data_IF_168262322798
#
_entry.id   IF_168262322798
#
_cell.length_a   1.000
_cell.length_b   1.000
_cell.length_c   1.000
_cell.angle_alpha   90.00
_cell.angle_beta   90.00
_cell.angle_gamma   90.00
#
_symmetry.space_group_name_H-M   'P 1'
#
loop_
_entity.id
_entity.type
_entity.pdbx_description
1 polymer ?
#
# COMPACT_ATOMS: atom_id res chain seq x y z
N UNK A 1 17.89 -4.35 12.36
CA UNK A 1 16.24 -3.48 12.40
C UNK A 1 15.25 -3.82 12.84
N UNK A 2 14.10 -3.41 13.91
CA UNK A 2 12.90 -4.03 14.68
C UNK A 2 12.28 -3.88 13.26
N UNK A 3 10.83 -4.55 13.39
CA UNK A 3 9.85 -4.48 11.98
C UNK A 3 9.54 -3.03 12.14
N UNK A 4 8.79 -2.13 13.09
CA UNK A 4 8.58 -1.31 13.12
C UNK A 4 9.84 -0.16 12.55
N UNK A 5 10.80 -0.10 12.89
CA UNK A 5 11.84 0.42 11.84
C UNK A 5 11.86 0.60 10.68
N UNK A 6 11.79 -1.01 10.11
CA UNK A 6 11.70 -1.60 8.76
C UNK A 6 10.22 -0.66 8.36
N UNK A 7 9.29 -1.34 8.83
CA UNK A 7 8.08 -0.50 8.36
C UNK A 7 7.88 0.88 8.01
N UNK A 8 8.37 1.69 9.05
CA UNK A 8 8.43 3.31 9.01
C UNK A 8 9.50 3.82 8.03
N UNK A 9 10.46 2.86 7.75
CA UNK A 9 11.67 3.52 6.54
C UNK A 9 10.68 3.27 5.24
N UNK A 10 9.98 2.08 4.89
CA UNK A 10 9.65 1.79 3.91
C UNK A 10 8.84 2.89 3.43
N UNK A 11 7.53 3.17 4.32
CA UNK A 11 6.46 4.30 3.79
C UNK A 11 7.04 5.47 3.50
N UNK A 12 8.17 5.82 4.47
CA UNK A 12 8.95 7.06 4.36
C UNK A 12 9.61 7.41 2.84
N UNK A 13 10.24 6.19 2.31
CA UNK A 13 10.78 5.81 0.84
C UNK A 13 9.51 6.17 -0.03
N UNK A 14 8.28 5.23 0.13
CA UNK A 14 6.89 5.27 -0.94
C UNK A 14 6.83 6.91 -0.51
N UNK A 15 6.89 7.43 0.37
CA UNK A 15 6.25 8.91 0.27
C UNK A 15 7.17 9.73 -0.66
N UNK A 16 8.64 9.64 -0.73
CA UNK A 16 9.39 10.80 -1.48
C UNK A 16 9.30 9.93 -3.04
N UNK A 17 8.88 9.04 -3.18
CA UNK A 17 9.32 8.25 -4.91
C UNK A 17 7.67 8.78 -5.26
N UNK A 18 6.63 9.31 -4.54
CA UNK A 18 5.34 9.43 -4.52
C UNK A 18 5.49 10.93 -4.85
N UNK A 19 6.07 11.81 -4.32
CA UNK A 19 6.48 13.36 -3.68
C UNK A 19 7.40 13.06 -5.18
N UNK A 20 8.56 12.70 -5.66
CA UNK A 20 8.84 13.59 -6.86
C UNK A 20 8.73 12.81 -8.00
N UNK A 21 7.20 12.27 -8.09
CA UNK A 21 6.07 11.97 -9.38
C UNK A 21 5.20 13.13 -9.60
N UNK A 22 4.97 13.69 -9.00
CA UNK A 22 4.20 14.94 -8.63
C UNK A 22 3.36 14.79 -7.65
N UNK A 23 3.13 13.94 -7.18
CA UNK A 23 1.69 13.74 -6.13
C UNK A 23 1.85 14.18 -4.61
N UNK A 24 0.95 15.13 -4.27
CA UNK A 24 0.69 15.82 -2.95
C UNK A 24 0.69 14.43 -1.58
N UNK A 25 1.40 14.20 -1.13
CA UNK A 25 1.59 12.78 0.02
C UNK A 25 1.56 13.13 1.35
N UNK A 26 0.97 12.20 2.20
CA UNK A 26 0.59 12.12 3.32
C UNK A 26 0.83 10.68 4.09
N UNK A 27 1.74 10.54 5.04
CA UNK A 27 1.70 9.21 5.86
C UNK A 27 0.77 9.51 6.56
N UNK A 28 -0.13 8.60 7.02
CA UNK A 28 -0.75 8.48 8.05
C UNK A 28 -0.11 8.20 9.65
N UNK A 29 -0.52 8.87 10.23
CA UNK A 29 0.03 8.48 11.56
C UNK A 29 -0.79 7.17 12.10
N UNK A 30 0.41 6.35 13.11
CA UNK A 30 -0.25 5.41 13.73
C UNK A 30 -0.89 5.35 15.35
N UNK A 31 -2.13 5.77 15.02
CA UNK A 31 -2.92 6.49 16.45
C UNK A 31 -3.67 4.94 17.09
N UNK A 32 -3.63 3.86 16.54
CA UNK A 32 -3.88 2.57 17.46
C UNK A 32 -5.25 3.46 17.95
N UNK A 33 -6.07 4.30 18.07
CA UNK A 33 -7.15 4.97 18.85
C UNK A 33 -8.21 5.27 18.59
N UNK A 34 -8.19 5.48 17.11
CA UNK A 34 -9.53 5.76 15.77
C UNK A 34 -9.87 4.57 15.35
N UNK A 35 -11.50 4.34 15.19
CA UNK A 35 -11.28 3.15 14.29
C UNK A 35 -11.71 3.83 13.51
N UNK A 36 -11.35 4.46 12.86
CA UNK A 36 -11.50 4.54 11.24
C UNK A 36 -10.35 4.39 10.24
N UNK A 37 -10.95 3.99 8.98
CA UNK A 37 -9.99 3.16 8.03
C UNK A 37 -8.65 4.13 7.59
N UNK A 38 -7.60 3.77 7.87
CA UNK A 38 -6.53 4.36 7.90
C UNK A 38 -5.19 3.80 7.21
N UNK A 39 -4.94 4.49 5.56
CA UNK A 39 -4.16 3.66 5.04
C UNK A 39 -2.76 3.67 5.23
N UNK A 40 -1.65 3.62 5.32
CA UNK A 40 -0.27 3.99 5.32
C UNK A 40 0.26 5.00 4.83
N UNK A 41 -0.06 5.42 3.29
CA UNK A 41 0.16 6.47 2.79
C UNK A 41 -1.15 7.05 2.02
N UNK A 42 -1.57 8.38 1.66
CA UNK A 42 -2.63 8.93 0.76
C UNK A 42 -1.67 9.84 0.00
N UNK A 43 -2.25 9.69 -1.11
CA UNK A 43 -1.79 10.20 -2.25
C UNK A 43 -2.44 11.27 -3.19
N UNK A 44 -1.98 12.31 -3.62
CA UNK A 44 -3.73 12.98 -4.82
C UNK A 44 -2.26 13.84 -5.96
N UNK A 45 -3.12 13.87 -7.47
CA UNK A 45 -2.26 14.31 -8.13
C UNK A 45 -3.52 15.10 -8.97
N UNK A 46 -3.89 15.55 -9.44
CA UNK A 46 -4.64 15.91 -10.23
C UNK A 46 -6.15 15.73 -10.42
N UNK A 47 -6.63 15.75 -9.09
CA UNK A 47 -7.66 14.84 -9.09
C UNK A 47 -7.86 13.23 -8.82
N UNK A 48 -6.66 12.79 -9.03
CA UNK A 48 -6.51 11.56 -8.92
C UNK A 48 -5.94 11.57 -7.70
N UNK A 49 -7.12 10.72 -6.78
CA UNK A 49 -6.53 10.11 -5.18
C UNK A 49 -6.76 8.38 -5.20
N UNK A 50 -5.39 8.23 -4.55
CA UNK A 50 -4.29 7.02 -4.24
C UNK A 50 -4.32 6.86 -2.88
N UNK A 51 -4.58 5.53 -2.04
CA UNK A 51 -4.17 5.10 -1.10
C UNK A 51 -3.37 3.81 -1.09
N UNK A 52 -1.87 3.34 0.24
CA UNK A 52 -1.54 2.52 -0.37
C UNK A 52 -1.44 1.97 0.98
N UNK A 53 -1.50 0.63 1.35
CA UNK A 53 -1.22 -0.47 2.61
C UNK A 53 0.35 -0.51 2.24
N UNK A 54 1.15 -0.38 2.83
CA UNK A 54 2.46 -0.93 2.79
C UNK A 54 3.10 -1.80 3.42
N UNK A 55 3.46 -2.69 2.72
CA UNK A 55 4.37 -4.25 3.90
C UNK A 55 5.49 -4.42 3.29
N UNK A 56 6.49 -4.03 4.49
CA UNK A 56 8.29 -4.64 3.87
C UNK A 56 7.75 -5.99 4.74
N UNK A 57 8.03 -7.17 4.14
CA UNK A 57 8.25 -8.45 4.40
C UNK A 57 9.39 -9.19 3.39
N UNK A 58 9.92 -10.08 4.08
CA UNK A 58 11.02 -10.92 3.42
C UNK A 58 10.10 -12.22 2.40
N UNK A 59 9.10 -12.86 3.46
CA UNK A 59 8.67 -14.12 2.68
C UNK A 59 7.11 -13.36 2.62
N UNK A 60 6.36 -14.15 1.21
CA UNK A 60 4.76 -14.35 1.24
C UNK A 60 4.08 -13.87 2.74
N UNK A 61 2.58 -13.40 2.42
CA UNK A 61 2.00 -12.67 3.78
C UNK A 61 0.88 -12.50 3.02
N UNK A 62 -0.11 -12.57 4.21
CA UNK A 62 -1.70 -12.34 4.13
C UNK A 62 -2.13 -11.18 4.92
N UNK A 63 -2.87 -10.26 3.77
CA UNK A 63 -3.47 -9.23 4.26
C UNK A 63 -4.99 -9.56 4.79
N UNK A 64 -4.84 -9.18 5.99
CA UNK A 64 -6.27 -9.91 6.90
C UNK A 64 -7.85 -8.75 6.35
N UNK A 65 -8.79 -9.52 6.24
CA UNK A 65 -9.42 -9.41 5.97
C UNK A 65 -10.36 -7.99 6.62
N UNK A 66 -9.91 -7.34 7.52
CA UNK A 66 -10.14 -6.19 7.94
C UNK A 66 -9.51 -5.19 7.10
N UNK A 67 -8.56 -5.29 7.00
CA UNK A 67 -7.91 -4.53 6.55
C UNK A 67 -7.98 -3.76 5.06
N UNK A 68 -8.46 -5.15 4.42
CA UNK A 68 -9.00 -5.31 3.14
C UNK A 68 -10.11 -4.42 2.91
N UNK A 69 -10.95 -4.58 3.90
CA UNK A 69 -12.46 -3.95 3.56
C UNK A 69 -12.09 -2.66 3.89
N UNK A 70 -11.27 -2.16 4.93
CA UNK A 70 -11.00 -0.34 5.14
C UNK A 70 -10.72 0.00 3.80
N UNK A 71 -9.43 -0.74 3.44
CA UNK A 71 -8.96 0.27 1.68
C UNK A 71 -10.54 -0.12 0.65
N UNK A 72 -11.30 -0.87 0.81
CA UNK A 72 -12.30 -0.87 -0.07
C UNK A 72 -13.42 0.32 0.69
N UNK A 73 -13.30 0.50 1.69
CA UNK A 73 -13.80 1.72 2.22
C UNK A 73 -13.48 3.28 1.23
N UNK A 74 -12.03 3.08 1.26
CA UNK A 74 -11.47 4.05 0.89
C UNK A 74 -11.87 4.44 -0.98
N UNK A 75 -12.11 3.58 -1.65
CA UNK A 75 -12.41 3.10 -2.62
C UNK A 75 -14.34 3.49 -2.74
N UNK A 76 -14.83 3.17 -1.95
CA UNK A 76 -16.50 3.34 -1.86
C UNK A 76 -17.03 4.96 -1.98
N UNK A 77 -16.55 5.14 -0.53
CA UNK A 77 -16.79 6.35 -0.10
C UNK A 77 -16.03 7.22 -0.08
N UNK A 78 -14.20 7.45 -0.05
CA UNK A 78 -13.63 8.28 -0.76
C UNK A 78 -13.46 8.69 -2.63
N UNK A 79 -13.78 7.36 -3.14
CA UNK A 79 -13.53 7.76 -4.76
C UNK A 79 -11.84 7.23 -4.89
N UNK A 80 -11.19 6.80 -3.67
CA UNK A 80 -9.70 6.55 -4.18
C UNK A 80 -9.24 5.18 -4.60
N UNK A 81 -8.45 5.00 -5.59
CA UNK A 81 -8.11 3.98 -6.25
C UNK A 81 -6.88 2.90 -4.87
N UNK A 82 -7.01 1.94 -4.24
CA UNK A 82 -6.20 1.41 -3.62
C UNK A 82 -5.53 1.11 -3.68
N UNK A 83 -4.05 0.35 -3.28
CA UNK A 83 -3.19 -0.31 -3.67
C UNK A 83 -2.70 -1.42 -1.98
N UNK A 84 -2.35 -2.33 -2.41
CA UNK A 84 -0.97 -2.85 -1.43
C UNK A 84 0.41 -2.74 -1.90
N UNK A 85 1.37 -2.09 -0.90
CA UNK A 85 2.77 -2.09 -1.57
C UNK A 85 3.54 -3.12 -0.87
N UNK A 86 4.10 -3.66 -1.48
CA UNK A 86 4.76 -4.61 -1.17
C UNK A 86 6.59 -4.40 -1.38
N UNK A 87 7.28 -3.80 -0.39
CA UNK A 87 8.76 -3.28 -0.01
C UNK A 87 9.48 -4.91 -0.46
N UNK A 88 10.13 -5.24 -1.18
CA UNK A 88 11.14 -6.30 -0.93
C UNK A 88 12.06 -5.76 -1.05
N UNK A 89 13.12 -6.69 0.30
CA UNK A 89 14.53 -6.48 0.48
C UNK A 89 14.99 -6.29 -0.60
N UNK A 90 15.93 -5.85 -0.98
CA UNK A 90 17.04 -5.04 -2.01
C UNK A 90 16.28 -5.65 -3.63
N UNK A 91 14.88 -5.52 -3.62
CA UNK A 91 14.27 -6.14 -4.96
C UNK A 91 13.79 -4.51 -5.34
N UNK A 92 13.12 -3.55 -3.87
CA UNK A 92 12.21 -2.74 -4.62
C UNK A 92 10.89 -3.01 -4.16
N UNK A 93 9.93 -1.97 -5.37
CA UNK A 93 8.48 -1.91 -4.68
C UNK A 93 7.64 -3.10 -5.79
N UNK A 94 6.62 -3.63 -5.50
CA UNK A 94 5.73 -4.45 -6.38
C UNK A 94 4.33 -3.77 -5.80
N UNK A 95 3.61 -3.25 -6.62
CA UNK A 95 2.11 -3.17 -6.06
C UNK A 95 1.08 -3.66 -6.70
N UNK A 96 0.08 -3.66 -6.16
CA UNK A 96 -1.37 -4.73 -6.19
C UNK A 96 -2.43 -3.50 -6.26
N UNK A 97 -3.69 -3.66 -7.17
CA UNK A 97 -4.92 -3.32 -6.99
C UNK A 97 -5.52 -4.05 -6.08
N UNK A 98 -6.32 -3.37 -4.99
CA UNK A 98 -7.17 -4.07 -4.50
C UNK A 98 -8.04 -5.40 -4.99
N UNK A 99 -8.55 -4.87 -5.83
CA UNK A 99 -9.31 -6.05 -6.77
C UNK A 99 -8.36 -7.55 -6.51
N UNK A 100 -6.79 -6.96 -7.08
CA UNK A 100 -6.10 -8.23 -7.40
C UNK A 100 -6.21 -8.71 -6.35
N UNK A 101 -5.82 -8.24 -5.20
CA UNK A 101 -5.49 -8.84 -3.85
C UNK A 101 -6.37 -9.86 -3.43
N UNK A 102 -7.78 -9.24 -3.75
CA UNK A 102 -9.21 -9.79 -3.01
C UNK A 102 -9.49 -11.01 -3.88
N UNK A 103 -9.19 -10.99 -4.68
CA UNK A 103 -9.23 -11.93 -5.77
C UNK A 103 -8.39 -12.89 -5.66
N UNK A 104 -7.38 -12.97 -4.38
CA UNK A 104 -6.50 -14.05 -4.12
C UNK A 104 -6.63 -14.16 -2.69
N UNK A 105 -8.09 -13.40 -2.03
CA UNK A 105 -8.17 -13.57 -1.09
C UNK A 105 -7.53 -13.07 0.17
N UNK A 106 -6.74 -12.21 -0.28
CA UNK A 106 -5.66 -11.51 0.80
C UNK A 106 -4.26 -12.08 0.45
N UNK A 107 -3.79 -13.04 -0.44
CA UNK A 107 -2.79 -13.79 -0.05
C UNK A 107 -1.45 -12.99 -1.40
N UNK A 108 -0.43 -12.63 -0.86
CA UNK A 108 0.70 -12.02 -1.87
C UNK A 108 2.03 -13.09 -1.59
N UNK A 109 2.34 -13.45 -2.43
CA UNK A 109 3.52 -14.18 -2.71
C UNK A 109 4.86 -13.91 -4.13
N UNK A 110 5.42 -14.52 -3.96
CA UNK A 110 6.61 -14.11 -5.06
C UNK A 110 6.22 -14.41 -6.53
N UNK A 111 5.82 -15.58 -6.71
CA UNK A 111 5.18 -15.94 -7.79
C UNK A 111 3.85 -15.32 -8.35
N UNK A 112 3.01 -15.02 -7.52
CA UNK A 112 1.95 -13.90 -7.30
C UNK A 112 2.14 -12.35 -7.66
N UNK A 113 3.40 -12.13 -6.74
CA UNK A 113 4.21 -10.65 -7.59
C UNK A 113 4.45 -10.55 -8.71
N UNK A 114 5.01 -11.86 -9.30
CA UNK A 114 5.66 -11.98 -11.09
C UNK A 114 4.62 -11.81 -11.84
N UNK A 115 3.44 -12.70 -11.57
CA UNK A 115 2.68 -12.69 -12.38
C UNK A 115 1.42 -11.35 -12.05
N UNK A 116 1.23 -10.83 -11.35
CA UNK A 116 0.52 -9.29 -11.09
C UNK A 116 0.94 -8.43 -10.72
N UNK A 117 2.25 -8.09 -9.87
CA UNK A 117 2.47 -6.86 -9.32
C UNK A 117 2.79 -5.99 -10.42
N UNK A 118 2.59 -4.72 -10.27
CA UNK A 118 2.78 -3.47 -11.24
C UNK A 118 4.23 -2.72 -10.48
N UNK A 119 4.62 -1.79 -11.41
CA UNK A 119 5.42 -0.83 -11.06
C UNK A 119 4.82 0.57 -10.34
N UNK A 120 5.83 1.22 -9.55
CA UNK A 120 5.08 2.97 -9.30
C UNK A 120 4.59 3.82 -10.08
N UNK A 121 5.15 3.83 -11.18
CA UNK A 121 4.60 4.37 -12.51
C UNK A 121 3.28 4.23 -13.32
N UNK A 122 2.82 2.72 -12.48
CA UNK A 122 1.56 2.54 -13.22
C UNK A 122 0.45 2.73 -12.17
N UNK A 123 0.77 3.61 -11.17
CA UNK A 123 -0.35 3.79 -9.81
C UNK A 123 -1.47 4.89 -10.45
#
# INVERSE_FOLDING_TARGET
>A
MSNYAKGYKGELELVHMLSRMGYMVIRAPRSGRINLASPDVVAAKNGKLIVVECKSRRDAFKIPADQLSQLCEWEVKGGAKAYVGWKIARKGWKFFSLETVRKNNGNIGKKFAKENGIGIDEL
#
